data_IF_381911818350
#
_entry.id   IF_381911818350
#
_cell.length_a   1.000
_cell.length_b   1.000
_cell.length_c   1.000
_cell.angle_alpha   90.00
_cell.angle_beta   90.00
_cell.angle_gamma   90.00
#
_symmetry.space_group_name_H-M   'P 1'
#
loop_
_entity.id
_entity.type
_entity.pdbx_description
1 polymer ?
#
# COMPACT_ATOMS: atom_id res chain seq x y z
N UNK A 1 16.95 9.61 -32.57
CA UNK A 1 16.33 10.50 -31.65
C UNK A 1 14.85 10.69 -30.67
N UNK A 2 15.11 9.83 -29.58
CA UNK A 2 14.77 9.29 -29.12
C UNK A 2 14.06 10.78 -27.89
N UNK A 3 12.98 11.10 -28.15
CA UNK A 3 12.11 12.18 -27.90
C UNK A 3 11.19 11.55 -26.81
N UNK A 4 10.57 10.67 -27.35
CA UNK A 4 9.54 9.73 -26.20
C UNK A 4 10.30 9.39 -24.86
N UNK A 5 11.93 9.03 -24.72
CA UNK A 5 12.01 8.14 -23.51
C UNK A 5 12.40 9.38 -22.74
N UNK A 6 13.32 10.73 -22.88
CA UNK A 6 13.03 11.96 -22.04
C UNK A 6 11.53 12.08 -21.67
N UNK A 7 10.55 12.20 -22.17
CA UNK A 7 9.49 12.58 -21.24
C UNK A 7 9.31 11.76 -20.40
N UNK A 8 9.71 10.70 -20.40
CA UNK A 8 8.66 9.67 -19.13
C UNK A 8 9.27 10.15 -17.68
N UNK A 9 10.86 10.10 -17.68
CA UNK A 9 11.32 10.49 -16.69
C UNK A 9 10.73 11.85 -16.09
N UNK A 10 10.61 13.20 -16.74
CA UNK A 10 10.42 14.20 -16.54
C UNK A 10 8.93 14.26 -16.15
N UNK A 11 7.75 13.33 -16.35
CA UNK A 11 6.29 13.26 -16.36
C UNK A 11 6.15 12.56 -14.79
N UNK A 12 7.17 11.55 -14.49
CA UNK A 12 6.92 11.04 -13.55
C UNK A 12 7.33 12.01 -12.30
N UNK A 13 8.33 13.18 -12.36
CA UNK A 13 9.05 14.08 -11.46
C UNK A 13 7.59 14.54 -11.37
N UNK A 14 7.18 15.70 -12.12
CA UNK A 14 5.70 16.47 -12.31
C UNK A 14 4.42 15.59 -11.83
N UNK A 15 4.17 14.42 -12.00
CA UNK A 15 3.27 13.65 -11.28
C UNK A 15 3.77 13.49 -9.51
N UNK A 16 4.80 13.21 -9.85
CA UNK A 16 5.29 13.47 -7.73
C UNK A 16 5.09 14.74 -7.08
N UNK A 17 5.54 16.02 -7.66
CA UNK A 17 5.43 16.78 -7.17
C UNK A 17 3.76 17.32 -7.28
N UNK A 18 3.23 16.90 -8.02
CA UNK A 18 1.67 17.11 -7.65
C UNK A 18 1.18 16.30 -6.64
N UNK A 19 1.44 14.97 -6.52
CA UNK A 19 1.20 14.17 -5.76
C UNK A 19 1.45 15.08 -4.59
N UNK A 20 2.97 15.33 -4.07
CA UNK A 20 3.38 16.29 -2.88
C UNK A 20 2.69 17.07 -2.26
N UNK A 21 2.26 17.83 -3.72
CA UNK A 21 2.11 19.14 -3.38
C UNK A 21 0.12 19.07 -2.68
N UNK A 22 -0.27 18.03 -2.65
CA UNK A 22 -1.60 17.53 -2.80
C UNK A 22 -1.58 17.28 -1.02
N UNK A 23 -0.85 16.28 -0.55
CA UNK A 23 -0.57 15.51 0.64
C UNK A 23 -0.09 17.34 1.45
N UNK A 24 1.26 17.96 0.94
CA UNK A 24 0.95 19.39 1.75
C UNK A 24 -0.08 19.89 1.81
N UNK A 25 -1.03 20.27 1.32
CA UNK A 25 -2.17 20.89 1.00
C UNK A 25 -3.57 20.33 2.20
N UNK A 26 -3.50 19.02 2.56
CA UNK A 26 -4.36 18.29 2.68
C UNK A 26 -5.25 18.03 2.31
N UNK A 27 -5.53 18.31 1.05
CA UNK A 27 -7.08 17.98 0.06
C UNK A 27 -7.49 17.09 0.11
N UNK A 28 -8.72 17.18 -0.10
CA UNK A 28 -9.25 15.47 -0.55
C UNK A 28 -8.80 15.49 -1.99
N UNK A 29 -8.69 13.96 -2.41
CA UNK A 29 -8.63 13.75 -3.47
C UNK A 29 -9.84 14.31 -4.60
N UNK A 30 -10.91 14.34 -4.47
CA UNK A 30 -11.79 14.71 -4.89
C UNK A 30 -11.94 16.22 -5.36
N UNK A 31 -11.58 17.05 -4.63
CA UNK A 31 -11.52 18.51 -4.37
C UNK A 31 -10.01 18.98 -5.81
N UNK A 32 -9.02 18.24 -5.50
CA UNK A 32 -7.82 18.14 -5.93
C UNK A 32 -8.13 17.62 -7.45
N UNK A 33 -8.76 17.01 -8.06
CA UNK A 33 -9.16 16.38 -8.86
C UNK A 33 -9.91 17.55 -9.48
N UNK A 34 -10.86 17.80 -8.89
CA UNK A 34 -11.71 19.38 -9.77
C UNK A 34 -10.79 20.19 -10.06
N UNK A 35 -10.02 20.80 -8.60
CA UNK A 35 -9.14 21.96 -9.15
C UNK A 35 -8.36 21.74 -10.45
N UNK A 36 -7.52 20.59 -10.48
CA UNK A 36 -6.45 20.10 -11.22
C UNK A 36 -7.40 19.70 -12.82
N UNK A 37 -8.81 19.65 -12.53
CA UNK A 37 -9.56 19.65 -14.08
C UNK A 37 -8.88 17.90 -14.63
N UNK A 38 -8.43 17.32 -13.74
CA UNK A 38 -8.38 15.60 -13.74
C UNK A 38 -9.09 14.89 -13.52
N UNK A 39 -9.40 13.32 -13.89
CA UNK A 39 -9.96 12.43 -13.48
C UNK A 39 -9.47 11.60 -12.27
N UNK A 40 -10.26 10.74 -11.26
CA UNK A 40 -9.61 10.58 -10.11
C UNK A 40 -8.85 9.28 -10.56
N UNK A 41 -9.61 8.39 -11.65
CA UNK A 41 -8.43 7.77 -12.40
C UNK A 41 -7.20 7.78 -12.45
N UNK A 42 -7.03 9.16 -13.54
CA UNK A 42 -5.83 9.84 -13.60
C UNK A 42 -4.70 9.79 -12.39
N UNK A 43 -5.34 10.48 -11.42
CA UNK A 43 -4.42 10.60 -10.29
C UNK A 43 -3.78 9.42 -10.09
N UNK A 44 -4.66 7.98 -9.63
CA UNK A 44 -4.22 6.81 -9.44
C UNK A 44 -3.56 6.13 -9.87
N UNK A 45 -3.44 6.14 -11.49
CA UNK A 45 -2.74 5.93 -12.33
C UNK A 45 -1.36 6.27 -12.30
N UNK A 46 -1.28 8.07 -12.01
CA UNK A 46 0.02 8.42 -11.85
C UNK A 46 0.53 8.20 -10.52
N UNK A 47 -0.31 7.90 -9.23
CA UNK A 47 0.22 7.17 -7.95
C UNK A 47 1.02 5.82 -7.88
N UNK A 48 0.09 5.02 -8.91
CA UNK A 48 0.82 4.08 -9.04
C UNK A 48 2.49 3.94 -9.61
N UNK A 49 2.10 4.86 -10.76
CA UNK A 49 3.26 4.90 -11.67
C UNK A 49 4.51 5.43 -10.55
N UNK A 50 4.08 6.47 -10.05
CA UNK A 50 5.39 7.27 -9.01
C UNK A 50 5.55 5.90 -7.69
N UNK A 51 4.84 5.50 -7.61
CA UNK A 51 5.47 4.35 -6.33
C UNK A 51 5.97 3.51 -6.79
N UNK A 52 5.47 2.66 -8.46
CA UNK A 52 6.68 1.45 -8.80
C UNK A 52 8.00 2.47 -9.01
N UNK A 53 7.81 3.50 -9.60
CA UNK A 53 9.31 3.86 -10.13
C UNK A 53 10.39 4.39 -8.68
N UNK A 54 9.74 4.56 -7.63
CA UNK A 54 10.38 5.00 -6.14
C UNK A 54 10.33 2.83 -6.25
N UNK A 55 9.49 2.05 -6.11
CA UNK A 55 9.80 1.31 -5.56
C UNK A 55 10.60 0.04 -6.61
N UNK A 56 11.17 0.65 -7.85
CA UNK A 56 12.07 0.36 -8.18
C UNK A 56 13.44 0.67 -7.97
N UNK A 57 13.72 1.68 -7.52
CA UNK A 57 14.81 1.82 -6.79
C UNK A 57 15.19 1.61 -5.73
N UNK A 58 14.31 0.81 -4.86
CA UNK A 58 14.17 -0.12 -3.58
C UNK A 58 13.71 -1.40 -3.63
N UNK A 59 14.30 -1.51 -5.20
CA UNK A 59 13.64 -2.90 -5.42
C UNK A 59 14.79 -3.83 -6.07
N UNK A 60 15.65 -4.06 -5.98
CA UNK A 60 16.28 -5.56 -5.26
C UNK A 60 15.68 -5.89 -4.21
N UNK A 61 14.86 -6.37 -3.37
CA UNK A 61 14.75 -7.99 -3.83
C UNK A 61 13.56 -8.38 -4.09
N UNK A 62 12.91 -9.94 -5.21
CA UNK A 62 12.09 -9.73 -4.93
C UNK A 62 12.21 -11.32 -3.33
N UNK A 63 11.97 -10.92 -2.14
CA UNK A 63 12.03 -11.69 -1.59
C UNK A 63 10.40 -12.32 -1.20
N UNK A 64 10.20 -13.16 -1.91
CA UNK A 64 9.24 -13.96 -0.97
C UNK A 64 9.71 -15.10 -0.02
N UNK A 65 9.70 -14.35 1.02
CA UNK A 65 9.65 -14.99 2.56
C UNK A 65 8.87 -13.72 3.02
N UNK A 66 7.67 -14.37 3.52
CA UNK A 66 7.31 -13.89 5.18
C UNK A 66 7.60 -12.60 5.86
N UNK A 67 7.66 -11.41 5.78
CA UNK A 67 7.75 -10.62 6.14
C UNK A 67 6.70 -10.40 7.09
N UNK A 68 6.32 -10.83 8.16
CA UNK A 68 5.57 -10.75 9.56
C UNK A 68 6.56 -9.65 10.47
N UNK A 69 6.37 -8.34 10.61
CA UNK A 69 7.17 -7.86 11.66
C UNK A 69 7.37 -8.66 12.82
N UNK A 70 8.41 -8.58 13.62
CA UNK A 70 8.71 -9.71 14.68
C UNK A 70 7.48 -9.67 16.06
N UNK A 71 6.71 -8.06 16.15
CA UNK A 71 5.57 -8.08 17.07
C UNK A 71 4.33 -8.51 16.41
N UNK A 72 3.80 -8.96 15.26
CA UNK A 72 2.70 -9.68 14.80
C UNK A 72 2.69 -11.08 15.38
N UNK A 73 2.11 -11.39 16.36
CA UNK A 73 1.51 -12.68 16.89
C UNK A 73 1.20 -13.80 16.51
N UNK A 74 1.38 -14.50 15.75
CA UNK A 74 0.58 -15.91 14.78
C UNK A 74 -0.18 -16.24 15.78
N UNK A 75 -1.65 -15.88 15.46
CA UNK A 75 -2.56 -16.94 16.25
C UNK A 75 -2.33 -18.05 15.67
N UNK A 76 -1.89 -19.49 16.52
CA UNK A 76 -2.13 -20.69 15.79
C UNK A 76 -3.12 -21.26 15.10
N UNK A 77 -3.53 -22.00 14.23
CA UNK A 77 -4.84 -22.43 13.96
C UNK A 77 -5.36 -23.55 15.35
N UNK A 78 -6.76 -23.10 15.21
CA UNK A 78 -7.27 -23.68 16.30
C UNK A 78 -6.99 -24.94 16.21
N UNK A 79 -6.90 -25.68 18.37
CA UNK A 79 -6.98 -27.12 17.95
C UNK A 79 -8.35 -27.43 17.84
N UNK A 80 -8.71 -28.58 16.96
CA UNK A 80 -9.47 -28.80 16.63
C UNK A 80 -10.65 -29.40 17.58
N UNK A 81 -11.57 -29.05 18.08
CA UNK A 81 -12.23 -29.63 19.56
C UNK A 81 -12.30 -31.19 19.15
N UNK A 82 -11.98 -31.82 20.50
CA UNK A 82 -12.17 -32.64 21.15
C UNK A 82 -11.83 -32.98 22.20
N UNK A 83 -12.19 -32.99 23.71
CA UNK A 83 -11.99 -34.47 24.60
C UNK A 83 -13.00 -33.56 25.82
N UNK A 84 -13.89 -34.20 25.95
CA UNK A 84 -14.77 -33.62 27.04
C UNK A 84 -14.19 -33.72 27.98
N UNK A 85 -14.27 -32.75 28.95
CA UNK A 85 -13.93 -32.58 30.27
C UNK A 85 -15.19 -32.47 30.96
N UNK A 86 -15.64 -33.21 31.51
CA UNK A 86 -16.95 -33.33 32.55
C UNK A 86 -16.60 -32.70 33.88
N UNK A 87 -17.14 -31.71 33.81
CA UNK A 87 -17.01 -31.32 35.65
C UNK A 87 -18.02 -31.83 36.93
N UNK A 88 -16.90 -32.90 37.17
CA UNK A 88 -18.54 -32.97 38.08
C UNK A 88 -18.29 -32.43 39.79
N UNK A 89 -19.08 -31.15 39.96
CA UNK A 89 -19.07 -30.41 41.20
C UNK A 89 -19.56 -31.51 42.28
N UNK A 90 -18.66 -31.66 43.22
CA UNK A 90 -19.30 -31.95 44.37
C UNK A 90 -19.23 -31.27 45.48
N UNK A 91 -20.93 -31.13 46.38
CA UNK A 91 -20.60 -30.32 47.36
C UNK A 91 -21.02 -31.00 48.82
N UNK A 92 -20.20 -30.99 49.72
CA UNK A 92 -20.16 -31.63 51.15
C UNK A 92 -20.46 -30.48 52.29
#
# INVERSE_FOLDING_TARGET
MDIQKVTSEQQLSKWAELIQSRLESGQSIKEFCLINGISKATYYYWQKKVSKAKCTVLGGEKESKTEVPSGWMQLAPKPAHSAKATLEIKIN
#
